data_IF_100042692395
#
_entry.id   IF_100042692395
#
_cell.length_a   1.000
_cell.length_b   1.000
_cell.length_c   1.000
_cell.angle_alpha   90.00
_cell.angle_beta   90.00
_cell.angle_gamma   90.00
#
_symmetry.space_group_name_H-M   'P 1'
#
loop_
_entity.id
_entity.type
_entity.pdbx_description
1 polymer ?
#
# COMPACT_ATOMS: atom_id res chain seq x y z
N UNK A 1 7.05 -12.57 -11.60
CA UNK A 1 6.70 -11.04 -11.96
C UNK A 1 7.69 -10.55 -12.02
N UNK A 2 8.30 -9.88 -13.15
CA UNK A 2 9.10 -8.62 -12.96
C UNK A 2 8.84 -7.14 -13.29
N UNK A 3 9.81 -6.12 -13.00
CA UNK A 3 9.08 -4.32 -12.92
C UNK A 3 8.75 -4.01 -14.77
N UNK A 4 9.06 -5.02 -15.72
CA UNK A 4 7.97 -4.61 -16.92
C UNK A 4 7.19 -5.01 -17.36
N UNK A 5 7.28 -6.68 -17.00
CA UNK A 5 5.59 -7.02 -16.65
C UNK A 5 5.05 -5.85 -16.05
N UNK A 6 5.11 -5.71 -14.92
CA UNK A 6 4.25 -4.95 -13.94
C UNK A 6 3.88 -3.63 -14.65
N UNK A 7 5.37 -2.96 -15.42
CA UNK A 7 4.41 -1.70 -15.97
C UNK A 7 3.63 -2.01 -17.19
N UNK A 8 3.60 -3.48 -17.85
CA UNK A 8 2.38 -3.54 -18.69
C UNK A 8 1.35 -3.64 -18.15
N UNK A 9 1.18 -4.66 -17.24
CA UNK A 9 -0.37 -4.86 -16.98
C UNK A 9 -0.60 -3.62 -16.24
N UNK A 10 0.29 -2.71 -15.38
CA UNK A 10 -0.49 -2.06 -14.83
C UNK A 10 0.41 -0.12 -15.20
N UNK A 11 -0.08 -0.14 -16.51
CA UNK A 11 0.08 0.98 -17.25
C UNK A 11 -0.19 2.64 -16.60
N UNK A 12 -1.58 2.91 -16.36
CA UNK A 12 -1.95 3.71 -15.90
C UNK A 12 -3.17 3.47 -14.98
N UNK A 13 -3.90 3.99 -14.40
CA UNK A 13 -4.83 4.23 -13.35
C UNK A 13 -6.15 3.60 -13.34
N UNK A 14 -6.55 3.42 -14.83
CA UNK A 14 -7.70 2.27 -15.06
C UNK A 14 -7.06 0.52 -15.60
N UNK A 15 -5.91 0.36 -15.79
CA UNK A 15 -5.02 -0.86 -15.74
C UNK A 15 -4.67 -1.56 -14.16
N UNK A 16 -4.25 0.07 -13.60
CA UNK A 16 -4.62 -0.85 -12.11
C UNK A 16 -5.44 -0.83 -11.13
N UNK A 17 -6.62 0.00 -11.44
CA UNK A 17 -7.85 -0.17 -10.75
C UNK A 17 -8.48 -2.18 -11.26
N UNK A 18 -8.45 -2.13 -12.20
CA UNK A 18 -8.33 -3.97 -13.01
C UNK A 18 -7.35 -4.54 -12.31
N UNK A 19 -6.59 -4.63 -12.45
CA UNK A 19 -5.60 -5.21 -11.19
C UNK A 19 -5.75 -5.28 -9.78
N UNK A 20 -6.31 -4.52 -9.39
CA UNK A 20 -6.65 -4.22 -7.69
C UNK A 20 -7.77 -5.07 -7.57
N UNK A 21 -8.80 -5.07 -9.29
CA UNK A 21 -10.12 -5.54 -8.82
C UNK A 21 -9.86 -7.76 -8.91
N UNK A 22 -8.74 -7.77 -9.67
CA UNK A 22 -8.41 -9.28 -9.48
C UNK A 22 -7.76 -9.41 -8.69
N UNK A 23 -7.07 -8.33 -7.93
CA UNK A 23 -6.83 -9.11 -6.79
C UNK A 23 -7.87 -9.17 -5.07
N UNK A 24 -8.84 -8.90 -5.32
CA UNK A 24 -9.86 -8.22 -4.59
C UNK A 24 -9.85 -7.10 -3.52
N UNK A 25 -8.94 -6.07 -4.11
CA UNK A 25 -8.30 -5.37 -2.98
C UNK A 25 -9.99 -3.71 -3.12
N UNK A 26 -10.06 -3.93 -4.82
CA UNK A 26 -11.52 -2.98 -5.05
C UNK A 26 -12.39 -3.67 -5.30
N UNK A 27 -13.25 -3.44 -5.50
CA UNK A 27 -14.75 -4.22 -5.43
C UNK A 27 -14.56 -4.30 -6.86
N UNK A 28 -15.78 -5.22 -7.50
CA UNK A 28 -15.62 -5.00 -9.31
C UNK A 28 -17.03 -4.90 -9.09
N UNK A 29 -18.43 -4.53 -8.36
CA UNK A 29 -19.31 -4.01 -8.48
C UNK A 29 -19.65 -3.43 -6.88
N UNK A 30 -20.78 -2.18 -7.16
CA UNK A 30 -21.08 -1.26 -5.95
C UNK A 30 -22.33 -1.32 -5.79
N UNK A 31 -23.21 -0.95 -4.65
CA UNK A 31 -24.38 -0.85 -4.79
C UNK A 31 -24.90 0.28 -4.20
N UNK A 32 -25.73 1.52 -4.65
CA UNK A 32 -25.99 2.85 -4.57
C UNK A 32 -27.06 2.46 -3.15
N UNK A 33 -27.43 3.78 -2.64
CA UNK A 33 -28.41 3.67 -1.77
C UNK A 33 -29.43 3.38 -1.93
N UNK A 34 -29.99 3.27 -3.24
CA UNK A 34 -31.27 3.08 -3.78
C UNK A 34 -31.39 1.21 -4.13
N UNK A 35 -30.24 0.73 -3.94
CA UNK A 35 -30.44 -0.62 -4.42
C UNK A 35 -29.88 -1.34 -5.99
N UNK A 36 -29.19 0.30 -6.72
CA UNK A 36 -28.85 -0.36 -7.50
C UNK A 36 -27.14 -0.56 -7.91
N UNK A 37 -27.22 -1.44 -9.05
CA UNK A 37 -25.10 -1.61 -9.10
C UNK A 37 -24.46 -0.18 -9.63
N UNK A 38 -23.96 -0.27 -9.92
CA UNK A 38 -22.76 0.71 -9.52
C UNK A 38 -21.64 0.13 -10.58
N UNK A 39 -21.09 1.09 -11.75
CA UNK A 39 -20.00 0.70 -12.41
C UNK A 39 -18.77 1.59 -12.32
N UNK A 40 -17.49 1.46 -12.33
CA UNK A 40 -16.24 2.38 -12.40
C UNK A 40 -16.73 3.19 -13.63
N UNK A 41 -16.35 4.29 -13.54
CA UNK A 41 -16.32 5.50 -14.93
C UNK A 41 -14.99 6.50 -13.92
N UNK A 42 -13.71 6.03 -14.58
CA UNK A 42 -12.74 7.17 -14.22
C UNK A 42 -12.54 6.53 -13.02
N UNK A 43 -12.62 7.51 -12.14
CA UNK A 43 -12.11 6.90 -11.04
C UNK A 43 -13.25 7.27 -9.35
N UNK A 44 -14.73 7.45 -10.23
CA UNK A 44 -16.10 7.18 -9.19
C UNK A 44 -16.45 5.60 -9.65
N UNK A 45 -17.36 5.17 -8.99
CA UNK A 45 -18.78 4.70 -8.85
C UNK A 45 -19.62 5.18 -9.37
N UNK A 46 -20.51 5.19 -10.68
CA UNK A 46 -21.47 5.98 -11.05
C UNK A 46 -22.98 4.85 -11.51
N UNK A 47 -23.71 5.48 -10.70
CA UNK A 47 -25.17 4.51 -10.81
C UNK A 47 -25.85 4.91 -12.65
N UNK A 48 -25.90 3.83 -13.14
CA UNK A 48 -26.17 3.91 -14.60
C UNK A 48 -27.72 4.63 -14.57
N UNK A 49 -28.61 4.14 -13.66
CA UNK A 49 -29.70 4.46 -13.69
C UNK A 49 -30.05 5.85 -14.03
N UNK A 50 -30.55 6.57 -14.97
CA UNK A 50 -30.87 7.83 -15.71
C UNK A 50 -31.83 8.38 -14.12
N UNK A 51 -32.63 7.67 -13.72
CA UNK A 51 -33.39 8.68 -12.31
C UNK A 51 -32.25 8.44 -11.34
N UNK A 52 -31.18 7.72 -11.00
CA UNK A 52 -30.39 7.94 -9.71
C UNK A 52 -29.35 8.37 -9.97
N UNK A 53 -28.40 8.23 -10.89
CA UNK A 53 -27.12 8.71 -11.32
C UNK A 53 -26.06 9.36 -9.94
N UNK A 54 -26.46 8.72 -9.16
CA UNK A 54 -25.50 8.65 -7.57
C UNK A 54 -24.33 8.15 -8.24
N UNK A 55 -23.18 8.82 -7.26
CA UNK A 55 -21.69 8.60 -7.42
C UNK A 55 -21.16 8.52 -6.12
N UNK A 56 -19.78 7.19 -6.03
CA UNK A 56 -19.62 7.36 -4.68
C UNK A 56 -18.26 7.34 -5.14
N UNK A 57 -17.11 7.79 -4.48
CA UNK A 57 -15.09 7.68 -4.38
C UNK A 57 -15.34 6.18 -4.71
N UNK A 58 -14.04 5.85 -5.57
CA UNK A 58 -13.45 4.98 -6.48
C UNK A 58 -12.86 4.01 -4.56
N UNK A 59 -12.29 4.86 -3.54
CA UNK A 59 -11.34 4.83 -2.53
C UNK A 59 -11.82 4.30 -1.41
N UNK A 60 -13.72 4.62 -1.62
CA UNK A 60 -14.44 4.71 0.12
C UNK A 60 -14.37 3.43 0.50
N UNK A 61 -14.60 2.70 1.50
CA UNK A 61 -14.83 1.74 2.81
C UNK A 61 -13.49 0.36 1.86
N UNK A 62 -12.21 1.42 1.21
CA UNK A 62 -11.36 -0.18 0.78
C UNK A 62 -9.93 0.20 1.66
N UNK A 63 -8.94 -0.52 1.48
CA UNK A 63 -7.76 -0.47 1.89
C UNK A 63 -6.93 0.93 1.04
N UNK A 64 -7.71 1.60 0.52
CA UNK A 64 -6.77 2.80 -0.29
C UNK A 64 -7.52 3.91 -0.09
N UNK A 65 -8.43 3.92 1.38
CA UNK A 65 -9.67 5.29 1.61
C UNK A 65 -7.94 6.38 2.63
N UNK A 66 -8.74 7.41 2.09
CA UNK A 66 -7.87 8.72 2.34
C UNK A 66 -6.12 8.98 1.25
N UNK A 67 -6.29 7.51 0.58
CA UNK A 67 -4.98 8.26 -0.58
C UNK A 67 -5.23 9.25 -1.68
N UNK A 68 -4.19 9.78 -1.89
CA UNK A 68 -4.28 11.08 -3.24
C UNK A 68 -3.47 10.21 -4.03
N UNK A 69 -1.92 9.22 -3.89
CA UNK A 69 -1.63 8.85 -4.40
C UNK A 69 -2.32 8.34 -6.16
N UNK A 70 -1.90 8.24 -7.43
CA UNK A 70 -2.61 7.28 -8.45
C UNK A 70 -2.61 5.70 -8.20
N UNK A 71 -3.33 5.64 -8.76
CA UNK A 71 -3.52 3.98 -8.44
C UNK A 71 -2.57 3.12 -9.10
N UNK A 72 -2.05 3.29 -9.99
CA UNK A 72 -0.82 2.55 -10.42
C UNK A 72 0.59 2.98 -9.69
N UNK A 73 0.78 4.25 -9.41
CA UNK A 73 1.93 4.54 -8.55
C UNK A 73 2.06 3.94 -7.12
N UNK A 74 0.96 3.85 -6.35
CA UNK A 74 0.62 2.42 -5.25
C UNK A 74 0.46 1.22 -5.74
N UNK A 75 0.18 0.21 -6.99
CA UNK A 75 1.05 -0.92 -7.47
C UNK A 75 2.47 -1.05 -7.40
N UNK A 76 3.52 -0.01 -8.21
CA UNK A 76 4.30 -0.01 -8.75
C UNK A 76 5.20 -0.07 -7.33
N UNK A 77 4.54 0.90 -5.99
CA UNK A 77 5.30 1.13 -4.69
C UNK A 77 5.62 -0.24 -4.06
N UNK A 78 4.08 -0.80 -4.04
CA UNK A 78 4.44 -1.92 -3.25
C UNK A 78 4.93 -2.89 -3.90
N UNK A 79 4.70 -3.22 -5.37
CA UNK A 79 6.25 -3.80 -5.37
C UNK A 79 7.75 -3.57 -5.79
N UNK A 80 8.03 -2.42 -5.16
CA UNK A 80 9.48 -1.96 -4.77
C UNK A 80 9.22 -2.07 -3.65
N UNK A 81 9.00 -1.97 -2.86
CA UNK A 81 8.80 -2.16 -1.37
C UNK A 81 9.08 -3.67 -0.57
N UNK A 82 8.24 -4.10 -1.20
CA UNK A 82 8.89 -5.68 -1.48
C UNK A 82 10.18 -6.01 -1.27
N UNK A 83 10.49 -5.04 -2.51
CA UNK A 83 12.24 -5.53 -2.73
C UNK A 83 13.33 -5.05 -1.77
N UNK A 84 12.66 -3.75 -1.06
CA UNK A 84 13.30 -2.97 -0.25
C UNK A 84 13.95 -1.86 -1.30
N UNK A 85 13.55 -1.88 -2.11
CA UNK A 85 13.51 -0.49 -2.81
C UNK A 85 12.47 0.67 -2.91
N UNK A 86 12.47 1.28 -1.42
CA UNK A 86 11.34 2.21 -1.20
C UNK A 86 12.10 3.33 -0.31
N UNK A 87 12.94 3.59 -0.72
CA UNK A 87 14.48 4.46 -0.29
C UNK A 87 13.42 6.17 -0.64
N UNK A 88 13.58 7.24 -0.06
CA UNK A 88 12.91 8.69 -0.19
C UNK A 88 13.18 9.12 -1.75
N UNK A 89 14.23 9.08 -1.78
CA UNK A 89 14.91 9.54 -3.01
C UNK A 89 14.66 8.38 -3.98
N UNK A 90 14.58 7.30 -4.16
CA UNK A 90 13.96 6.21 -5.17
C UNK A 90 12.79 6.71 -5.47
N UNK A 91 12.19 6.58 -4.53
CA UNK A 91 10.26 6.60 -4.91
C UNK A 91 10.24 8.47 -5.02
N UNK A 92 10.79 9.35 -5.11
CA UNK A 92 11.27 10.70 -5.41
C UNK A 92 11.25 10.45 -7.01
N UNK A 93 12.41 10.04 -7.20
CA UNK A 93 12.39 9.91 -8.80
C UNK A 93 11.93 8.86 -9.59
N UNK A 94 11.75 7.75 -9.25
CA UNK A 94 11.18 6.66 -9.96
C UNK A 94 9.46 6.66 -9.93
N UNK A 95 9.16 6.95 -9.12
CA UNK A 95 7.54 6.87 -8.17
C UNK A 95 6.78 8.69 -8.29
N UNK A 96 7.79 9.25 -8.46
CA UNK A 96 7.26 10.93 -8.32
C UNK A 96 6.19 11.02 -6.48
N UNK A 97 6.80 10.17 -5.92
CA UNK A 97 6.22 10.46 -4.27
C UNK A 97 6.94 11.01 -3.69
N UNK A 98 6.15 12.20 -2.69
CA UNK A 98 6.75 12.92 -1.62
C UNK A 98 7.10 12.08 -0.54
N UNK A 99 7.90 12.84 0.21
CA UNK A 99 9.01 11.82 1.71
C UNK A 99 7.40 11.83 2.25
N UNK A 100 6.51 12.48 2.89
CA UNK A 100 5.43 11.76 3.78
C UNK A 100 4.79 10.40 3.08
N UNK A 101 4.53 10.74 1.84
CA UNK A 101 3.49 9.98 1.26
C UNK A 101 4.21 8.59 1.36
N UNK A 102 6.01 8.50 1.05
CA UNK A 102 6.69 7.42 1.04
C UNK A 102 6.57 6.72 2.03
N UNK A 103 6.64 7.36 3.51
CA UNK A 103 6.94 7.01 4.62
C UNK A 103 5.22 6.52 5.53
N UNK A 104 4.25 7.43 5.02
CA UNK A 104 3.23 6.55 5.12
C UNK A 104 2.51 5.19 4.74
N UNK A 105 2.74 5.29 3.30
CA UNK A 105 2.58 4.01 2.80
C UNK A 105 3.77 3.20 3.21
N UNK A 106 4.88 2.81 3.05
CA UNK A 106 5.63 2.08 4.05
C UNK A 106 4.79 1.42 5.01
N UNK A 107 4.51 2.94 6.59
CA UNK A 107 3.91 2.42 7.67
C UNK A 107 3.04 1.43 6.58
N UNK A 108 1.80 1.74 6.25
CA UNK A 108 0.61 1.08 5.93
C UNK A 108 0.48 -0.30 5.29
N UNK A 109 2.00 -0.45 4.76
CA UNK A 109 2.59 -2.16 4.20
C UNK A 109 2.90 -2.76 5.56
N UNK A 110 3.95 -2.07 6.46
CA UNK A 110 3.96 -2.82 7.92
C UNK A 110 2.79 -3.13 8.32
N UNK A 111 1.98 -2.19 8.49
CA UNK A 111 0.61 -2.48 9.08
C UNK A 111 -0.46 -4.10 8.79
N UNK A 112 -0.02 -4.27 7.39
CA UNK A 112 -0.38 -5.66 6.79
C UNK A 112 0.68 -6.64 7.17
N UNK A 113 1.48 -6.53 7.09
CA UNK A 113 2.48 -7.86 7.82
C UNK A 113 2.19 -8.30 8.92
N UNK A 114 2.50 -6.81 9.72
CA UNK A 114 2.39 -7.42 11.52
C UNK A 114 0.92 -7.92 11.58
N UNK A 115 -0.18 -7.27 10.77
CA UNK A 115 -1.44 -8.22 10.81
C UNK A 115 -1.49 -9.59 10.52
N UNK A 116 -0.89 -9.79 9.45
CA UNK A 116 -1.01 -11.43 8.53
C UNK A 116 0.04 -12.24 9.57
N UNK A 117 1.29 -11.79 10.30
CA UNK A 117 1.91 -12.32 11.52
C UNK A 117 1.02 -12.93 12.69
N UNK A 118 0.17 -11.89 12.87
CA UNK A 118 -1.00 -11.74 14.26
C UNK A 118 -1.52 -13.23 13.77
N UNK A 119 -2.34 -12.95 12.46
CA UNK A 119 -3.22 -13.96 11.80
C UNK A 119 -2.52 -15.55 12.07
N UNK A 120 -1.70 -15.31 11.21
CA UNK A 120 -0.83 -16.96 11.31
C UNK A 120 -0.60 -17.27 12.75
N UNK A 121 -0.75 -16.71 13.94
CA UNK A 121 -0.14 -17.24 15.40
C UNK A 121 0.03 -18.75 15.40
N UNK A 122 1.37 -19.18 15.45
CA UNK A 122 1.51 -20.33 15.95
C UNK A 122 3.37 -20.33 15.65
N UNK A 123 3.98 -19.19 16.13
CA UNK A 123 5.81 -19.26 16.62
C UNK A 123 5.57 -18.85 17.20
N UNK A 124 5.67 -19.11 18.72
CA UNK A 124 7.20 -18.45 19.52
C UNK A 124 8.08 -17.96 19.05
N UNK A 125 8.78 -17.18 19.68
CA UNK A 125 9.93 -16.71 19.03
C UNK A 125 11.40 -18.09 20.16
N UNK A 126 11.69 -18.88 19.76
CA UNK A 126 12.56 -19.96 19.98
C UNK A 126 11.40 -21.06 20.16
N UNK A 127 12.06 -22.12 21.25
CA UNK A 127 11.63 -23.56 21.56
C UNK A 127 12.56 -24.26 22.01
N UNK A 128 12.18 -25.58 22.13
CA UNK A 128 13.74 -26.47 22.42
C UNK A 128 14.40 -27.37 21.14
N UNK A 129 15.71 -26.88 21.77
CA UNK A 129 16.80 -27.13 20.69
C UNK A 129 16.77 -25.68 19.76
N UNK A 130 16.44 -24.55 20.06
CA UNK A 130 16.60 -23.23 19.21
C UNK A 130 17.19 -22.47 20.22
N UNK A 131 18.13 -21.53 19.26
CA UNK A 131 18.86 -20.65 20.23
C UNK A 131 18.41 -19.57 19.83
N UNK A 132 17.84 -18.81 20.44
CA UNK A 132 17.26 -16.90 20.10
C UNK A 132 18.52 -16.20 20.52
N UNK A 133 18.84 -15.26 19.41
CA UNK A 133 20.15 -14.39 19.89
C UNK A 133 19.60 -12.92 19.81
N UNK A 134 19.69 -12.21 20.87
CA UNK A 134 19.19 -10.79 20.79
C UNK A 134 20.34 -10.42 20.96
N UNK A 135 19.76 -9.17 19.49
CA UNK A 135 21.11 -8.24 19.33
C UNK A 135 21.24 -7.06 19.70
N UNK A 136 21.45 -6.34 20.73
CA UNK A 136 21.15 -5.22 21.33
C UNK A 136 22.26 -3.55 19.74
N UNK A 137 21.09 -3.58 19.68
CA UNK A 137 21.93 -2.25 18.55
C UNK A 137 21.40 -0.67 18.75
N UNK A 138 22.65 0.31 19.61
CA UNK A 138 22.93 1.43 20.09
C UNK A 138 22.44 2.07 18.98
N UNK A 139 21.01 2.81 18.70
CA UNK A 139 20.76 3.79 17.91
C UNK A 139 21.08 5.29 18.77
N UNK A 140 22.14 5.85 18.79
CA UNK A 140 22.15 7.21 19.30
C UNK A 140 22.78 8.50 17.93
N UNK A 141 21.62 9.78 18.45
CA UNK A 141 21.76 10.87 17.58
C UNK A 141 22.27 11.75 18.54
N UNK A 142 23.96 12.54 18.49
CA UNK A 142 24.00 13.51 18.56
C UNK A 142 23.08 14.74 19.15
N UNK A 143 22.89 15.15 20.32
CA UNK A 143 22.53 16.36 20.72
C UNK A 143 23.34 17.84 20.82
N UNK A 144 22.40 18.11 19.38
CA UNK A 144 22.73 19.38 18.16
C UNK A 144 23.79 18.89 17.62
N UNK A 145 24.24 17.78 17.34
CA UNK A 145 25.61 17.02 16.51
C UNK A 145 26.63 17.69 17.27
N UNK A 146 26.55 17.52 18.10
CA UNK A 146 27.75 18.20 19.53
C UNK A 146 27.23 16.67 20.49
N UNK A 147 28.99 16.48 21.34
CA UNK A 147 29.09 15.68 22.21
C UNK A 147 29.86 14.38 21.90
N UNK A 148 29.80 13.34 22.73
CA UNK A 148 30.89 12.04 22.56
C UNK A 148 30.10 11.20 21.12
N UNK A 149 30.97 10.81 20.41
CA UNK A 149 30.50 9.75 19.09
C UNK A 149 30.66 8.35 19.77
N UNK A 150 29.34 7.64 20.09
CA UNK A 150 29.38 6.50 20.78
C UNK A 150 29.53 5.49 19.69
N UNK A 151 29.87 4.32 19.76
CA UNK A 151 30.05 3.29 18.47
C UNK A 151 29.29 2.87 18.01
#
# INVERSE_FOLDING_TARGET
MNFTELLTIVSNSDTGISFLQQHNIIKVSEVCENGHIMFIKGSRWRCQKRSCRKEKGLRINNWLTGSRLPIHTIVHFIYYWAREMSSVTFCKRELNMGQNAVVDWSNYLREVCVWKLEINQNKEIGGPGLFVEIDESLFVRRKNNAGRILP
#
